data_IF_881281614289
#
_entry.id   IF_881281614289
#
_cell.length_a   1.000
_cell.length_b   1.000
_cell.length_c   1.000
_cell.angle_alpha   90.00
_cell.angle_beta   90.00
_cell.angle_gamma   90.00
#
_symmetry.space_group_name_H-M   'P 1'
#
loop_
_entity.id
_entity.type
_entity.pdbx_description
1 polymer ?
#
# COMPACT_ATOMS: atom_id res chain seq x y z
N UNK A 1 -0.03 -11.77 4.03
CA UNK A 1 -0.63 -11.70 3.04
C UNK A 1 -1.05 -10.42 2.36
N UNK A 2 -1.24 -10.66 1.05
CA UNK A 2 -1.38 -9.67 0.18
C UNK A 2 -2.00 -8.33 0.42
N UNK A 3 -3.41 -8.43 0.83
CA UNK A 3 -3.81 -7.17 1.67
C UNK A 3 -3.33 -6.51 2.59
N UNK A 4 -2.43 -7.45 3.39
CA UNK A 4 -1.75 -6.39 4.68
C UNK A 4 -0.54 -6.17 3.95
N UNK A 5 0.33 -6.62 3.31
CA UNK A 5 1.56 -5.63 2.73
C UNK A 5 1.38 -4.43 1.94
N UNK A 6 0.00 -4.73 1.21
CA UNK A 6 -0.47 -3.45 0.14
C UNK A 6 -0.50 -2.41 1.22
N UNK A 7 -1.73 -2.66 2.72
CA UNK A 7 -1.63 -1.50 3.85
C UNK A 7 -0.40 -1.78 4.45
N UNK A 8 0.56 -2.21 5.00
CA UNK A 8 2.12 -2.13 5.24
C UNK A 8 2.83 -1.03 4.40
N UNK A 9 2.80 -0.98 2.87
CA UNK A 9 3.37 -0.37 1.33
C UNK A 9 2.40 0.89 2.11
N UNK A 10 1.34 0.90 1.87
CA UNK A 10 0.10 2.05 1.62
C UNK A 10 0.94 3.58 3.26
N UNK A 11 0.62 2.46 4.34
CA UNK A 11 1.06 3.15 5.60
C UNK A 11 2.69 4.01 5.71
N UNK A 12 3.40 3.46 4.95
CA UNK A 12 4.69 3.77 5.05
C UNK A 12 4.87 4.77 4.36
N UNK A 13 4.07 5.19 2.84
CA UNK A 13 4.00 6.19 2.01
C UNK A 13 3.28 7.22 2.58
N UNK A 14 1.52 6.93 3.34
CA UNK A 14 1.02 7.78 3.02
C UNK A 14 0.56 7.99 4.90
N UNK A 15 1.34 7.26 5.74
CA UNK A 15 0.37 7.07 6.72
C UNK A 15 0.80 8.72 7.45
N UNK A 16 0.06 8.68 8.58
CA UNK A 16 0.22 10.13 9.77
C UNK A 16 1.68 9.69 10.54
N UNK A 17 2.53 10.48 10.43
CA UNK A 17 3.70 10.48 11.24
C UNK A 17 3.69 10.49 12.62
N UNK A 18 2.52 11.06 12.89
CA UNK A 18 2.12 11.53 15.14
C UNK A 18 1.49 9.86 15.27
N UNK A 19 0.93 9.42 14.33
CA UNK A 19 0.36 8.24 14.90
C UNK A 19 1.56 6.84 14.52
N UNK A 20 2.15 6.85 13.41
CA UNK A 20 3.02 5.87 13.00
C UNK A 20 4.22 5.68 13.73
N UNK A 21 4.52 7.19 14.64
CA UNK A 21 5.69 7.34 15.50
C UNK A 21 6.93 6.81 14.38
N UNK A 22 6.77 6.74 13.13
CA UNK A 22 7.73 6.98 12.12
C UNK A 22 8.14 8.32 10.77
N UNK A 23 8.96 9.00 10.76
CA UNK A 23 9.42 9.33 9.46
C UNK A 23 8.43 8.39 8.31
N UNK A 24 7.62 8.88 7.54
CA UNK A 24 6.87 8.44 6.50
C UNK A 24 7.50 8.38 5.09
N UNK A 25 7.96 7.18 4.33
CA UNK A 25 8.19 7.15 2.66
C UNK A 25 9.84 6.36 3.11
N UNK A 26 9.96 5.55 4.16
CA UNK A 26 11.06 5.14 4.78
C UNK A 26 11.31 3.71 3.39
N UNK A 27 10.55 3.27 2.42
CA UNK A 27 10.70 2.40 1.52
C UNK A 27 10.84 3.43 0.43
N UNK A 28 10.25 4.05 0.17
CA UNK A 28 10.71 5.20 -0.78
C UNK A 28 12.11 5.97 -0.77
N UNK A 29 12.41 6.12 -0.14
CA UNK A 29 13.94 6.76 0.78
C UNK A 29 15.00 5.40 0.07
N UNK A 30 14.50 3.72 0.26
CA UNK A 30 15.59 2.61 0.25
C UNK A 30 14.94 2.09 -0.94
N UNK A 31 14.53 2.73 -1.91
CA UNK A 31 14.30 2.55 -3.57
C UNK A 31 13.57 1.21 -3.56
N UNK A 32 13.00 0.85 -2.16
CA UNK A 32 12.02 -0.86 -2.32
C UNK A 32 11.67 -0.46 -3.69
N UNK A 33 10.69 -1.66 -4.30
CA UNK A 33 10.19 -2.06 -5.46
C UNK A 33 8.95 -2.77 -4.69
N UNK A 34 8.12 -1.33 -4.08
CA UNK A 34 7.09 -1.46 -3.54
C UNK A 34 5.52 -1.90 -4.23
N UNK A 35 4.44 -2.41 -4.02
CA UNK A 35 3.33 -2.41 -4.97
C UNK A 35 2.85 -0.75 -5.72
N UNK A 36 3.35 -0.16 -4.74
CA UNK A 36 3.22 1.47 -5.01
C UNK A 36 3.88 2.00 -6.27
N UNK A 37 5.23 1.63 -5.99
CA UNK A 37 6.30 2.32 -7.33
C UNK A 37 5.76 1.55 -8.45
N UNK A 38 5.41 0.25 -8.14
CA UNK A 38 5.09 -0.52 -9.60
C UNK A 38 3.72 -0.58 -10.72
N UNK A 39 3.03 0.09 -9.68
CA UNK A 39 2.44 0.53 -10.23
C UNK A 39 1.80 1.47 -10.73
N UNK A 40 2.58 2.81 -9.84
CA UNK A 40 3.17 3.91 -10.52
C UNK A 40 3.83 3.85 -11.89
N UNK A 41 4.92 3.21 -12.00
CA UNK A 41 5.46 3.15 -13.02
C UNK A 41 4.47 2.40 -14.59
N UNK A 42 3.94 1.74 -14.13
CA UNK A 42 2.21 0.98 -15.19
C UNK A 42 1.61 2.55 -15.70
N UNK A 43 1.45 2.79 -15.06
CA UNK A 43 0.43 4.23 -15.12
C UNK A 43 0.70 5.50 -15.31
N UNK A 44 1.98 5.89 -14.76
CA UNK A 44 2.87 7.28 -14.90
C UNK A 44 3.20 7.30 -16.75
N UNK A 45 2.36 9.03 -16.91
CA UNK A 45 3.28 9.46 -18.34
C UNK A 45 5.33 9.26 -18.27
N UNK A 46 5.64 9.49 -19.69
CA UNK A 46 7.24 9.15 -19.91
C UNK A 46 7.47 10.06 -19.21
N UNK A 47 7.02 11.14 -19.29
CA UNK A 47 7.69 12.23 -18.38
C UNK A 47 7.75 12.26 -16.59
N UNK A 48 6.44 11.60 -16.39
CA UNK A 48 6.52 11.09 -14.57
C UNK A 48 7.26 9.79 -14.71
N UNK A 49 7.71 9.31 -15.44
CA UNK A 49 8.41 7.77 -15.42
C UNK A 49 10.20 8.76 -15.81
N UNK A 50 10.36 9.20 -15.83
CA UNK A 50 11.44 9.97 -16.47
C UNK A 50 11.99 10.74 -15.19
N UNK A 51 11.09 11.23 -14.15
CA UNK A 51 11.15 11.69 -13.15
C UNK A 51 11.15 10.74 -11.77
N UNK A 52 10.80 9.65 -11.82
CA UNK A 52 11.02 8.66 -10.66
C UNK A 52 11.74 8.10 -11.12
N UNK A 53 12.78 8.14 -12.20
CA UNK A 53 13.72 7.40 -12.15
C UNK A 53 15.31 8.63 -12.18
N UNK A 54 15.06 9.47 -12.39
CA UNK A 54 15.63 10.44 -11.80
C UNK A 54 15.62 10.45 -10.01
N UNK A 55 14.63 10.39 -9.17
CA UNK A 55 14.36 10.61 -8.14
C UNK A 55 15.53 9.14 -7.35
N UNK A 56 14.88 7.90 -8.03
CA UNK A 56 15.74 6.79 -7.70
C UNK A 56 17.33 6.77 -8.08
N UNK A 57 17.75 7.34 -8.96
CA UNK A 57 19.35 7.51 -9.54
C UNK A 57 19.73 8.60 -8.03
N UNK A 58 19.17 9.83 -8.77
CA UNK A 58 19.90 11.31 -7.94
C UNK A 58 19.60 10.89 -6.02
N UNK A 59 18.72 10.64 -5.66
CA UNK A 59 18.40 10.56 -4.39
C UNK A 59 18.91 11.71 -3.72
N UNK A 60 17.95 12.94 -3.82
CA UNK A 60 17.91 13.89 -3.22
C UNK A 60 17.07 13.98 -1.69
N UNK A 61 17.43 15.34 -0.91
CA UNK A 61 16.77 15.16 0.09
C UNK A 61 15.31 14.90 -0.31
N UNK A 62 14.81 15.83 -0.80
CA UNK A 62 13.21 16.11 -0.97
C UNK A 62 12.72 14.92 -1.81
N UNK A 63 13.37 13.75 -2.02
CA UNK A 63 12.80 12.61 -2.43
C UNK A 63 11.59 12.02 -2.48
N UNK A 64 11.42 11.93 -1.47
CA UNK A 64 10.10 11.54 -0.53
C UNK A 64 9.17 12.42 -0.88
N UNK A 65 8.68 13.53 -0.85
CA UNK A 65 7.81 14.51 -0.82
C UNK A 65 7.49 14.14 -2.62
N UNK A 66 8.80 14.45 -3.99
CA UNK A 66 8.46 14.53 -5.10
C UNK A 66 7.69 13.28 -5.16
N UNK A 67 8.36 11.82 -4.78
CA UNK A 67 7.71 10.86 -5.39
C UNK A 67 6.07 10.42 -4.64
N UNK A 68 5.88 11.16 -3.56
CA UNK A 68 4.47 11.00 -2.90
C UNK A 68 3.54 12.10 -3.73
N UNK A 69 4.19 13.15 -4.77
CA UNK A 69 3.15 13.94 -4.97
C UNK A 69 2.98 13.10 -6.42
N UNK A 70 4.52 12.80 -7.41
CA UNK A 70 3.84 11.50 -8.50
C UNK A 70 3.00 10.69 -8.02
N UNK A 71 3.32 10.17 -7.08
CA UNK A 71 2.00 8.64 -6.72
C UNK A 71 0.51 9.66 -6.85
N UNK A 72 0.18 10.73 -5.91
CA UNK A 72 -1.39 11.51 -6.08
C UNK A 72 -1.31 11.77 -7.56
N UNK A 73 -0.85 12.67 -8.35
CA UNK A 73 -0.86 12.21 -9.79
C UNK A 73 -1.41 11.23 -10.64
N UNK A 74 -0.59 10.09 -9.88
CA UNK A 74 -1.51 8.86 -10.70
C UNK A 74 -2.42 8.21 -9.87
N UNK A 75 -3.15 8.83 -8.60
CA UNK A 75 -3.81 8.09 -7.87
C UNK A 75 -3.91 7.03 -7.64
N UNK A 76 -2.92 6.37 -7.02
CA UNK A 76 -1.96 5.35 -6.38
C UNK A 76 -2.33 5.11 -4.70
N UNK A 77 -2.86 6.13 -4.33
CA UNK A 77 -3.02 6.35 -3.21
C UNK A 77 -4.58 5.31 -3.08
N UNK A 78 -5.57 5.98 -4.39
CA UNK A 78 -6.66 5.43 -4.28
C UNK A 78 -6.91 4.05 -4.82
N UNK A 79 -6.05 3.78 -5.37
CA UNK A 79 -5.73 2.47 -6.23
C UNK A 79 -5.39 1.18 -5.18
N UNK A 80 -4.12 1.63 -4.28
CA UNK A 80 -4.04 0.64 -3.26
C UNK A 80 -5.01 0.54 -2.12
N UNK A 81 -5.82 1.18 -2.12
CA UNK A 81 -6.63 1.11 -0.73
C UNK A 81 -8.18 0.22 -1.75
N UNK A 82 -8.43 0.75 -2.74
CA UNK A 82 -9.66 -0.74 -3.47
C UNK A 82 -8.72 -1.60 -4.38
N UNK A 83 -7.49 -1.62 -4.45
CA UNK A 83 -6.67 -3.29 -4.61
C UNK A 83 -6.93 -4.20 -3.09
N UNK A 84 -6.60 -3.39 -1.85
CA UNK A 84 -6.48 -4.22 -0.84
C UNK A 84 -7.75 -4.65 -0.02
N UNK A 85 -9.15 -3.70 -0.52
CA UNK A 85 -9.95 -4.22 0.08
C UNK A 85 -10.75 -5.45 -1.25
N UNK A 86 -10.45 -5.67 -2.40
CA UNK A 86 -10.60 -6.87 -3.15
C UNK A 86 -9.69 -7.57 -2.48
N UNK A 87 -8.60 -8.19 -2.27
CA UNK A 87 -8.28 -8.88 -1.98
C UNK A 87 -8.88 -9.71 -0.21
N UNK A 88 -9.05 -8.55 0.62
CA UNK A 88 -9.36 -8.79 1.71
C UNK A 88 -11.52 -9.31 1.20
N UNK A 89 -11.65 -8.72 0.45
CA UNK A 89 -13.04 -9.41 0.17
C UNK A 89 -13.12 -10.86 -0.31
N UNK A 90 -12.38 -10.98 -1.59
CA UNK A 90 -11.74 -12.37 -2.18
C UNK A 90 -11.40 -13.09 -0.95
N UNK A 91 -10.75 -12.97 0.64
CA UNK A 91 -10.46 -13.64 1.18
C UNK A 91 -11.38 -14.44 2.05
N UNK A 92 -12.11 -13.42 2.44
CA UNK A 92 -13.60 -13.75 2.95
C UNK A 92 -14.42 -14.45 2.21
N UNK A 93 -14.75 -14.17 0.90
CA UNK A 93 -15.42 -15.32 0.25
C UNK A 93 -14.96 -16.35 0.12
N UNK A 94 -14.05 -16.90 -0.07
CA UNK A 94 -13.34 -18.11 0.20
C UNK A 94 -13.22 -18.84 1.04
N UNK A 95 -13.13 -17.75 2.08
CA UNK A 95 -13.18 -18.38 3.75
C UNK A 95 -14.84 -18.59 3.68
N UNK A 96 -16.02 -18.00 3.81
CA UNK A 96 -17.06 -18.66 3.51
C UNK A 96 -17.59 -19.63 2.89
N UNK A 97 -16.70 -20.02 1.58
CA UNK A 97 -17.05 -21.41 0.54
C UNK A 97 -16.83 -22.61 1.34
N UNK A 98 -15.69 -22.28 2.35
CA UNK A 98 -15.13 -23.40 3.07
C UNK A 98 -16.87 -24.63 4.09
N UNK A 99 -16.77 -25.88 4.12
CA UNK A 99 -17.75 -26.69 4.10
C UNK A 99 -17.58 -26.61 5.78
N UNK A 100 -17.85 -25.56 6.58
CA UNK A 100 -17.41 -25.43 8.10
C UNK A 100 -18.20 -24.45 8.62
N UNK A 101 -19.26 -24.37 9.86
CA UNK A 101 -19.56 -24.07 10.70
C UNK A 101 -19.51 -22.42 10.78
N UNK A 102 -19.79 -21.10 10.25
CA UNK A 102 -19.37 -20.24 10.49
C UNK A 102 -18.79 -19.78 11.39
N UNK A 103 -19.01 -20.26 13.09
CA UNK A 103 -18.56 -19.70 14.41
C UNK A 103 -16.89 -20.38 14.17
N UNK A 104 -16.78 -20.86 13.38
CA UNK A 104 -15.76 -21.77 13.28
C UNK A 104 -14.56 -20.40 12.46
N UNK A 105 -15.32 -19.61 11.41
CA UNK A 105 -14.48 -18.74 10.67
C UNK A 105 -14.54 -17.76 11.23
N UNK A 106 -15.18 -17.00 12.41
CA UNK A 106 -15.28 -15.57 12.92
C UNK A 106 -13.75 -15.39 13.36
N UNK A 107 -13.15 -16.12 13.71
CA UNK A 107 -12.12 -15.65 14.81
C UNK A 107 -10.88 -15.18 13.46
N UNK A 108 -11.05 -16.06 12.48
CA UNK A 108 -10.16 -15.44 11.12
C UNK A 108 -10.38 -14.12 10.55
N UNK A 109 -11.57 -14.45 10.51
CA UNK A 109 -12.14 -12.56 9.97
C UNK A 109 -11.90 -11.78 11.08
N UNK A 110 -12.28 -11.78 12.15
CA UNK A 110 -11.37 -10.43 12.88
C UNK A 110 -10.16 -10.54 12.86
N UNK A 111 -9.27 -11.59 12.85
CA UNK A 111 -7.90 -11.26 12.80
C UNK A 111 -7.39 -10.37 11.54
N UNK A 112 -8.10 -10.92 10.09
CA UNK A 112 -8.09 -10.24 9.06
C UNK A 112 -8.79 -8.66 9.05
N UNK A 113 -9.75 -8.60 9.57
CA UNK A 113 -9.78 -7.24 10.19
C UNK A 113 -9.10 -6.23 11.00
N UNK A 114 -8.59 -6.68 11.67
CA UNK A 114 -7.56 -6.42 12.36
C UNK A 114 -6.44 -5.73 12.03
N UNK A 115 -6.19 -6.82 11.25
CA UNK A 115 -4.29 -6.40 10.44
C UNK A 115 -4.66 -5.35 9.22
N UNK A 116 -5.63 -5.33 8.98
CA UNK A 116 -6.32 -4.56 7.62
C UNK A 116 -6.95 -2.93 8.15
N UNK A 117 -7.59 -2.75 9.22
CA UNK A 117 -8.03 -1.29 9.74
C UNK A 117 -6.77 -0.96 10.81
N UNK A 118 -5.51 -1.15 10.76
CA UNK A 118 -5.01 -0.27 11.26
C UNK A 118 -4.78 1.10 11.21
N UNK A 119 -5.83 1.74 11.50
CA UNK A 119 -5.91 3.24 12.04
C UNK A 119 -5.26 3.23 13.30
N UNK A 120 -3.91 3.00 13.64
CA UNK A 120 -3.33 3.88 14.69
C UNK A 120 -3.08 5.23 14.16
#
# INVERSE_FOLDING_TARGET
GIAFQIQDDYLDAFGNPEKFGKDVGGDIRQNKKTFLLIHALEVATDEQKIQIQQLITNNPEDKVDQMLAIFKACNIDAWANELKDTYLQSAFKHLDDIAVTSVRKKPLMQLAEFLIQRDY
#
